data_IF_358549307457
#
_entry.id   IF_358549307457
#
_cell.length_a   1.000
_cell.length_b   1.000
_cell.length_c   1.000
_cell.angle_alpha   90.00
_cell.angle_beta   90.00
_cell.angle_gamma   90.00
#
_symmetry.space_group_name_H-M   'P 1'
#
loop_
_entity.id
_entity.type
_entity.pdbx_description
1 polymer ?
#
# COMPACT_ATOMS: atom_id res chain seq x y z
N UNK A 1 -34.19 -15.18 27.40
CA UNK A 1 -33.61 -13.28 26.90
C UNK A 1 -32.63 -13.37 26.01
N UNK A 2 -32.65 -13.01 25.17
CA UNK A 2 -31.67 -12.54 24.00
C UNK A 2 -30.66 -12.32 24.12
N UNK A 3 -29.38 -13.02 24.01
CA UNK A 3 -28.04 -12.16 24.58
C UNK A 3 -27.83 -11.07 23.40
N UNK A 4 -28.00 -9.83 23.80
CA UNK A 4 -27.21 -8.64 22.86
C UNK A 4 -26.28 -9.16 21.85
N UNK A 5 -26.09 -9.68 20.89
CA UNK A 5 -24.66 -10.08 20.42
C UNK A 5 -23.94 -8.56 20.51
N UNK A 6 -22.63 -8.57 21.24
CA UNK A 6 -21.85 -7.53 21.20
C UNK A 6 -21.42 -7.55 19.72
N UNK A 7 -21.93 -7.06 18.35
CA UNK A 7 -21.18 -6.75 17.09
C UNK A 7 -19.48 -6.07 17.38
N UNK A 8 -19.33 -5.23 18.07
CA UNK A 8 -18.14 -4.63 18.56
C UNK A 8 -17.17 -5.62 18.87
N UNK A 9 -17.46 -6.96 19.79
CA UNK A 9 -17.07 -7.93 20.17
C UNK A 9 -16.58 -8.76 18.68
N UNK A 10 -17.63 -9.31 18.37
CA UNK A 10 -17.20 -10.46 16.84
C UNK A 10 -16.67 -9.32 15.55
N UNK A 11 -16.33 -8.63 15.64
CA UNK A 11 -15.90 -8.31 14.40
C UNK A 11 -14.15 -7.80 14.41
N UNK A 12 -13.35 -8.22 13.63
CA UNK A 12 -12.05 -8.09 13.65
C UNK A 12 -11.65 -6.86 13.55
N UNK A 13 -10.71 -6.55 14.59
CA UNK A 13 -9.95 -5.08 14.96
C UNK A 13 -9.50 -4.42 13.31
N UNK A 14 -9.05 -5.55 12.05
CA UNK A 14 -8.76 -5.59 10.96
C UNK A 14 -10.01 -5.04 9.72
N UNK A 15 -11.42 -5.79 9.95
CA UNK A 15 -12.34 -5.17 9.47
C UNK A 15 -13.30 -3.81 9.71
N UNK A 16 -12.51 -3.08 10.70
CA UNK A 16 -13.01 -1.94 11.25
C UNK A 16 -12.39 -1.15 10.76
N UNK A 17 -11.30 -1.09 10.86
CA UNK A 17 -10.74 -0.03 9.65
C UNK A 17 -10.15 -0.53 8.62
N UNK A 18 -10.85 -0.88 7.51
CA UNK A 18 -10.55 -1.53 6.22
C UNK A 18 -10.83 -0.18 5.37
N UNK A 19 -12.07 0.36 5.51
CA UNK A 19 -12.67 1.88 5.27
C UNK A 19 -11.65 2.84 5.19
N UNK A 20 -10.79 2.80 6.55
CA UNK A 20 -9.95 3.86 7.03
C UNK A 20 -8.44 3.98 6.05
N UNK A 21 -8.03 2.28 5.84
CA UNK A 21 -7.32 2.00 5.31
C UNK A 21 -7.04 2.19 3.51
N UNK A 22 -8.11 1.88 2.89
CA UNK A 22 -8.87 1.92 1.82
C UNK A 22 -8.75 3.29 1.95
N UNK A 23 -9.56 4.48 2.69
CA UNK A 23 -9.61 6.08 2.37
C UNK A 23 -8.01 6.31 2.38
N UNK A 24 -7.05 6.19 3.34
CA UNK A 24 -5.69 6.39 3.10
C UNK A 24 -4.74 6.07 1.82
N UNK A 25 -5.58 4.75 1.57
CA UNK A 25 -4.93 4.46 0.33
C UNK A 25 -4.97 5.14 -1.19
N UNK A 26 -6.49 5.42 -1.31
CA UNK A 26 -6.84 6.43 -1.80
C UNK A 26 -6.24 7.81 -2.59
N UNK A 27 -5.81 8.29 -0.98
CA UNK A 27 -4.67 9.37 -1.09
C UNK A 27 -3.63 9.49 -1.37
N UNK A 28 -3.09 8.19 -0.95
CA UNK A 28 -1.64 7.85 -1.45
C UNK A 28 -1.31 7.61 -3.45
N UNK A 29 -2.59 7.19 -3.82
CA UNK A 29 -2.54 6.98 -5.00
C UNK A 29 -2.63 7.94 -5.73
N UNK A 30 -3.71 9.20 -5.55
CA UNK A 30 -3.38 10.37 -6.19
C UNK A 30 -2.26 11.56 -6.01
N UNK A 31 -1.66 11.17 -4.54
CA UNK A 31 0.29 12.10 -4.92
C UNK A 31 0.68 11.01 -5.58
N UNK A 32 0.84 10.07 -5.32
CA UNK A 32 1.62 9.26 -6.80
C UNK A 32 1.21 9.51 -8.10
N UNK A 33 0.36 9.67 -8.43
CA UNK A 33 0.21 9.84 -9.39
C UNK A 33 0.39 11.70 -10.24
N UNK A 34 0.17 12.23 -8.99
CA UNK A 34 0.61 13.91 -8.97
C UNK A 34 2.26 13.45 -9.16
N UNK A 35 2.71 13.14 -8.53
CA UNK A 35 4.10 13.10 -8.28
C UNK A 35 4.73 12.60 -9.35
N UNK A 36 4.54 11.35 -9.89
CA UNK A 36 5.00 10.50 -11.13
C UNK A 36 4.14 10.85 -12.40
N UNK A 37 3.22 10.36 -12.46
CA UNK A 37 2.64 9.36 -13.33
C UNK A 37 2.04 10.93 -14.37
N UNK A 38 1.50 12.20 -14.13
CA UNK A 38 1.24 13.16 -14.38
C UNK A 38 2.27 13.99 -14.71
N UNK A 39 3.57 14.04 -14.12
CA UNK A 39 4.86 14.73 -14.60
C UNK A 39 5.26 13.59 -15.81
N UNK A 40 5.78 12.48 -15.75
CA UNK A 40 5.89 11.93 -17.01
C UNK A 40 5.19 11.89 -18.22
N UNK A 41 3.84 11.68 -18.23
CA UNK A 41 2.78 11.51 -19.08
C UNK A 41 2.32 12.97 -19.40
N UNK A 42 1.61 14.06 -18.71
CA UNK A 42 0.62 15.04 -18.75
C UNK A 42 1.88 16.32 -19.27
N UNK A 43 2.44 16.88 -17.94
CA UNK A 43 3.04 18.07 -17.61
C UNK A 43 4.29 17.92 -18.36
N UNK A 44 5.36 16.84 -18.86
CA UNK A 44 6.22 16.77 -19.17
C UNK A 44 7.61 16.95 -17.86
N UNK A 45 8.66 16.65 -18.39
CA UNK A 45 9.49 16.39 -16.66
C UNK A 45 10.26 17.62 -16.61
N UNK A 46 10.63 17.84 -15.38
CA UNK A 46 10.58 19.09 -14.61
C UNK A 46 11.98 19.81 -15.24
N UNK A 47 12.27 20.85 -15.24
CA UNK A 47 13.65 21.50 -15.87
C UNK A 47 15.13 21.00 -14.78
N UNK A 48 16.35 20.19 -15.83
CA UNK A 48 17.11 19.50 -15.28
C UNK A 48 16.77 18.38 -15.13
N UNK A 49 15.57 17.54 -14.89
CA UNK A 49 15.19 16.09 -14.80
C UNK A 49 15.13 15.72 -15.99
N UNK A 50 16.22 14.40 -16.70
CA UNK A 50 16.59 14.07 -18.37
C UNK A 50 15.63 12.57 -18.26
N UNK A 51 15.24 11.89 -17.68
CA UNK A 51 15.24 10.44 -16.68
C UNK A 51 13.52 10.34 -16.16
N UNK A 52 12.66 9.32 -16.07
CA UNK A 52 11.75 8.96 -14.95
C UNK A 52 12.33 8.42 -13.91
N UNK A 53 13.71 8.10 -13.77
CA UNK A 53 14.71 7.68 -12.64
C UNK A 53 14.72 8.45 -11.97
N UNK A 54 15.37 10.17 -12.28
CA UNK A 54 16.03 10.98 -11.49
C UNK A 54 14.88 11.82 -11.33
N UNK A 55 13.26 11.73 -11.51
CA UNK A 55 12.19 12.35 -11.19
C UNK A 55 11.63 11.36 -9.32
N UNK A 56 12.45 9.99 -10.25
CA UNK A 56 11.58 9.45 -8.80
C UNK A 56 12.79 9.42 -7.36
N UNK A 57 14.46 9.29 -8.06
CA UNK A 57 15.02 9.78 -7.46
C UNK A 57 15.41 10.39 -6.61
N UNK A 58 15.27 12.20 -7.02
CA UNK A 58 15.16 13.77 -6.91
C UNK A 58 13.94 13.86 -6.01
N UNK A 59 12.48 13.32 -6.04
CA UNK A 59 11.80 13.44 -5.17
C UNK A 59 12.08 12.67 -3.55
N UNK A 60 12.49 11.59 -3.67
CA UNK A 60 13.11 11.01 -2.25
C UNK A 60 14.27 11.96 -1.68
N UNK A 61 15.48 11.93 -2.51
CA UNK A 61 16.29 12.94 -1.75
C UNK A 61 15.97 14.41 -1.01
N UNK A 62 15.60 14.84 -2.17
CA UNK A 62 15.28 16.04 -1.82
C UNK A 62 14.13 16.44 -0.60
N UNK A 63 13.24 15.47 -0.07
CA UNK A 63 12.47 15.58 1.08
C UNK A 63 12.53 14.27 1.67
N UNK A 64 12.85 14.64 2.78
CA UNK A 64 13.00 13.19 4.04
C UNK A 64 11.64 13.26 4.02
N UNK A 65 10.23 13.99 3.95
CA UNK A 65 9.15 14.04 4.48
C UNK A 65 8.09 13.02 3.22
N UNK A 66 8.35 13.03 1.69
CA UNK A 66 8.25 12.42 0.71
C UNK A 66 8.64 10.75 1.00
N UNK A 67 9.83 10.36 1.79
CA UNK A 67 9.90 9.14 1.76
C UNK A 67 9.27 8.93 3.38
N UNK A 68 9.12 9.14 4.41
CA UNK A 68 8.53 8.29 5.63
C UNK A 68 7.15 8.13 5.16
N UNK A 69 6.28 9.30 4.39
CA UNK A 69 5.07 9.25 3.92
C UNK A 69 4.89 8.06 2.78
N UNK A 70 5.53 8.06 1.57
CA UNK A 70 5.81 6.83 0.97
C UNK A 70 5.99 5.34 1.60
N UNK A 71 6.52 5.44 3.12
CA UNK A 71 7.12 4.09 3.40
C UNK A 71 5.87 3.50 4.12
N UNK A 72 4.91 4.54 5.05
CA UNK A 72 3.66 4.64 5.98
C UNK A 72 2.49 3.80 4.49
N UNK A 73 2.66 4.66 3.77
CA UNK A 73 1.56 4.15 2.87
C UNK A 73 2.34 2.84 2.48
N UNK A 74 3.15 2.58 2.10
CA UNK A 74 3.25 1.29 1.64
C UNK A 74 3.01 0.31 2.62
N UNK A 75 3.19 0.16 3.73
CA UNK A 75 2.88 -0.59 5.36
C UNK A 75 1.09 -0.28 4.99
N UNK A 76 0.42 0.27 4.92
CA UNK A 76 -1.01 0.54 4.87
C UNK A 76 -1.30 -0.18 3.85
N UNK A 77 -0.88 -0.11 2.29
CA UNK A 77 -1.21 -0.62 1.44
C UNK A 77 -1.34 -2.45 1.68
N UNK A 78 0.02 -2.52 2.15
CA UNK A 78 0.11 -4.13 2.36
C UNK A 78 -0.37 -4.87 3.26
N UNK A 79 -0.82 -4.22 4.60
CA UNK A 79 -2.03 -4.57 5.15
C UNK A 79 -3.10 -4.60 4.46
N UNK A 80 -3.68 -3.10 3.46
CA UNK A 80 -4.85 -3.37 3.51
C UNK A 80 -5.12 -4.41 1.90
N UNK A 81 -4.07 -5.08 1.32
CA UNK A 81 -4.20 -5.55 0.45
C UNK A 81 -4.31 -7.13 1.46
N UNK A 82 -3.49 -7.82 2.05
CA UNK A 82 -3.29 -9.31 2.67
C UNK A 82 -4.49 -9.44 3.31
N UNK A 83 -5.24 -8.08 4.11
CA UNK A 83 -6.90 -8.41 4.29
C UNK A 83 -7.60 -8.26 3.52
N UNK A 84 -7.74 -7.72 1.87
CA UNK A 84 -9.00 -7.62 0.73
C UNK A 84 -8.70 -8.54 0.25
N UNK A 85 -7.35 -9.38 0.35
CA UNK A 85 -7.33 -10.54 -1.13
C UNK A 85 -8.00 -11.79 -0.24
N UNK A 86 -7.83 -12.08 0.79
CA UNK A 86 -8.40 -13.22 1.63
C UNK A 86 -10.25 -12.75 1.53
N UNK A 87 -10.66 -11.49 2.02
CA UNK A 87 -12.02 -10.95 2.30
C UNK A 87 -12.78 -11.67 1.16
N UNK A 88 -12.22 -11.46 -0.27
CA UNK A 88 -12.96 -11.16 -1.64
C UNK A 88 -13.10 -13.20 -1.50
N UNK A 89 -12.26 -14.21 -1.36
CA UNK A 89 -13.05 -15.54 -1.21
C UNK A 89 -13.52 -15.73 0.03
N UNK A 90 -13.89 -14.55 1.15
CA UNK A 90 -15.10 -14.86 1.77
C UNK A 90 -16.35 -14.79 1.32
N UNK A 91 -16.40 -13.57 0.47
CA UNK A 91 -17.60 -12.98 -0.11
C UNK A 91 -18.23 -13.60 -1.17
N UNK A 92 -17.11 -14.28 -2.04
CA UNK A 92 -17.61 -15.30 -3.42
C UNK A 92 -18.27 -16.84 -2.34
N UNK A 93 -18.31 -16.95 -1.33
CA UNK A 93 -18.83 -17.87 -0.75
C UNK A 93 -17.79 -19.50 -0.55
N UNK A 94 -16.56 -19.13 -0.89
CA UNK A 94 -15.35 -19.73 -0.49
C UNK A 94 -15.10 -19.95 0.94
N UNK A 95 -15.57 -19.27 1.98
CA UNK A 95 -15.23 -19.02 3.50
C UNK A 95 -14.67 -20.13 4.02
N UNK A 96 -15.54 -21.18 3.97
CA UNK A 96 -15.62 -22.52 4.76
C UNK A 96 -14.50 -23.79 4.04
N UNK A 97 -13.93 -23.42 3.04
CA UNK A 97 -13.03 -24.58 2.28
C UNK A 97 -11.68 -25.07 3.25
N UNK A 98 -10.97 -25.46 3.16
CA UNK A 98 -10.05 -26.09 4.47
C UNK A 98 -8.53 -25.68 3.81
N UNK A 99 -8.74 -24.96 2.47
CA UNK A 99 -7.16 -24.50 1.89
C UNK A 99 -7.38 -22.98 2.15
N UNK A 100 -8.44 -22.53 2.52
CA UNK A 100 -8.11 -20.87 3.09
C UNK A 100 -7.13 -20.71 3.68
N UNK A 101 -7.10 -21.12 4.95
CA UNK A 101 -6.31 -20.62 5.91
C UNK A 101 -4.52 -20.59 5.47
N UNK A 102 -5.01 -21.41 4.48
CA UNK A 102 -3.47 -21.61 3.61
C UNK A 102 -3.09 -20.37 2.67
N UNK A 103 -4.25 -20.14 2.28
CA UNK A 103 -4.50 -18.85 0.80
C UNK A 103 -4.32 -17.38 1.95
N UNK A 104 -4.41 -17.47 2.82
CA UNK A 104 -4.55 -16.13 3.93
C UNK A 104 -3.09 -15.90 4.03
N UNK A 105 -1.86 -17.17 4.40
CA UNK A 105 -0.46 -17.48 5.13
C UNK A 105 0.19 -16.81 3.89
N UNK A 106 -0.22 -17.05 2.51
CA UNK A 106 0.38 -16.93 1.27
C UNK A 106 0.24 -15.61 1.03
N UNK A 107 -1.19 -15.07 1.06
CA UNK A 107 -1.08 -13.88 0.68
C UNK A 107 -0.95 -12.60 1.46
N UNK A 108 -0.61 -13.33 2.75
CA UNK A 108 0.41 -12.07 3.49
C UNK A 108 1.45 -12.38 3.34
N UNK A 109 2.48 -13.38 3.39
CA UNK A 109 3.20 -13.60 2.47
C UNK A 109 3.16 -12.18 1.55
N UNK A 110 3.08 -12.86 0.44
CA UNK A 110 3.02 -11.94 -1.07
C UNK A 110 3.13 -10.74 -0.70
N UNK A 111 1.85 -10.22 -0.16
CA UNK A 111 1.84 -9.04 0.07
C UNK A 111 3.04 -8.12 0.83
N UNK A 112 3.61 -9.17 1.88
CA UNK A 112 4.56 -8.34 2.42
C UNK A 112 5.76 -8.01 1.64
N UNK A 113 6.22 -9.12 1.18
CA UNK A 113 7.07 -9.32 0.17
C UNK A 113 6.87 -7.99 -0.98
N UNK A 114 6.13 -7.91 -1.61
CA UNK A 114 5.89 -6.67 -2.34
C UNK A 114 6.06 -5.18 -1.29
N UNK A 115 5.18 -5.08 -0.42
CA UNK A 115 5.24 -3.72 0.54
C UNK A 115 6.49 -3.45 0.77
N UNK A 116 7.53 -4.35 1.05
CA UNK A 116 9.29 -4.32 1.66
C UNK A 116 9.53 -4.60 0.42
N UNK A 117 9.81 -4.10 -1.19
CA UNK A 117 10.45 -4.25 -2.18
C UNK A 117 9.90 -3.42 -2.77
N UNK A 118 8.77 -2.16 -2.51
CA UNK A 118 8.82 -0.94 -2.72
C UNK A 118 9.22 -0.14 -1.34
N UNK A 119 9.36 -0.03 -0.30
CA UNK A 119 9.71 0.07 1.34
C UNK A 119 11.40 0.48 0.60
N UNK A 120 12.16 -0.80 0.11
CA UNK A 120 13.19 -1.08 -0.67
C UNK A 120 13.63 0.28 -1.12
N UNK A 121 12.91 0.22 -2.41
CA UNK A 121 13.12 1.30 -3.44
C UNK A 121 12.87 2.55 -3.38
N UNK A 122 12.03 2.99 -2.23
CA UNK A 122 11.92 4.42 -1.91
C UNK A 122 13.09 4.87 -0.83
N UNK A 123 13.91 3.78 0.24
CA UNK A 123 14.91 3.98 1.16
C UNK A 123 15.93 4.10 0.27
N UNK A 124 16.51 3.11 -0.66
CA UNK A 124 17.73 2.95 -1.76
C UNK A 124 17.66 4.48 -2.94
N UNK A 125 15.99 5.27 -3.28
CA UNK A 125 16.52 6.06 -4.07
C UNK A 125 16.57 7.56 -3.01
N UNK A 126 16.59 7.26 -1.12
CA UNK A 126 16.86 8.42 -1.06
C UNK A 126 18.33 8.44 -0.36
N UNK A 127 19.02 7.59 -0.49
CA UNK A 127 20.80 6.84 -0.07
C UNK A 127 21.49 7.07 -1.35
N UNK A 128 20.84 6.62 -2.55
CA UNK A 128 21.68 6.39 -3.77
C UNK A 128 22.06 8.05 -4.39
N UNK A 129 23.63 7.73 -4.37
CA UNK A 129 24.24 8.86 -4.76
C UNK A 129 24.08 9.32 -6.36
N UNK A 130 23.88 10.30 -6.89
CA UNK A 130 23.17 10.17 -8.21
C UNK A 130 24.29 11.23 -8.77
N UNK A 131 25.01 10.51 -9.83
CA UNK A 131 26.46 10.66 -10.76
C UNK A 131 26.28 11.33 -11.53
#
# INVERSE_FOLDING_TARGET
GYKKADYAAASSWASRYMWLTGTVILLGIVLHMVNFWVKIQITGLPDGVENDYQLVVGLFQNSALYTVLYIVWFIILGVHLAHGFWSMFQTTGQAYVNWLPCLQKLALVYCAVISLGFIFVALWSRYVAVL
#
